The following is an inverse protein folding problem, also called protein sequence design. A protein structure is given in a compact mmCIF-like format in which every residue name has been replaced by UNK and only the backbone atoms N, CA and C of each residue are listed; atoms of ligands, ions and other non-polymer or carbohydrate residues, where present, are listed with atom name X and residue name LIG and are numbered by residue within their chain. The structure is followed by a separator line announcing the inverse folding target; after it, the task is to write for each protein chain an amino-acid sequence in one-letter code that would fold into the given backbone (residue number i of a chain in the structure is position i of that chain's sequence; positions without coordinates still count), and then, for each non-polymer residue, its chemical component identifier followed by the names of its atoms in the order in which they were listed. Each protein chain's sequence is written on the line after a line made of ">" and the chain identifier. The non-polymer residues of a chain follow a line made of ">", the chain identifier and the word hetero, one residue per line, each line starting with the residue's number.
data_IF_432364012193
#
_entry.id   IF_432364012193
#
_cell.length_a   1.000
_cell.length_b   1.000
_cell.length_c   1.000
_cell.angle_alpha   90.00
_cell.angle_beta   90.00
_cell.angle_gamma   90.00
#
_symmetry.space_group_name_H-M   'P 1'
#
loop_
_entity.id
_entity.type
_entity.pdbx_description
1 polymer ?
#
# COMPACT_ATOMS: atom_id res chain seq x y z
N UNK A 1 0.59 13.36 7.90
CA UNK A 1 1.58 13.19 7.43
C UNK A 1 2.50 14.04 7.20
N UNK A 2 4.18 13.36 7.95
CA UNK A 2 5.12 14.08 8.12
C UNK A 2 5.97 14.35 7.21
N UNK A 3 5.75 13.15 6.09
CA UNK A 3 6.84 13.30 4.91
C UNK A 3 5.41 13.30 3.79
N UNK A 4 5.40 14.63 2.99
CA UNK A 4 4.58 14.93 1.79
C UNK A 4 5.72 15.30 0.75
N UNK A 5 5.83 15.16 -0.43
CA UNK A 5 6.11 15.39 -1.52
C UNK A 5 5.26 15.66 -2.55
N UNK A 6 5.19 16.87 -2.65
CA UNK A 6 4.79 17.40 -4.20
C UNK A 6 5.13 16.99 -5.20
N UNK A 7 4.59 16.65 -6.00
CA UNK A 7 4.99 15.76 -7.44
C UNK A 7 4.60 17.00 -8.10
N UNK A 8 4.14 18.06 -8.46
CA UNK A 8 3.98 19.23 -9.12
C UNK A 8 5.20 19.77 -8.95
N UNK A 9 5.57 20.20 -7.67
CA UNK A 9 7.42 21.15 -7.44
C UNK A 9 8.72 19.89 -7.72
N UNK A 10 8.37 18.75 -7.72
CA UNK A 10 9.20 18.20 -7.77
C UNK A 10 9.80 17.39 -9.20
N UNK A 11 8.53 17.19 -10.03
CA UNK A 11 8.59 16.94 -11.27
C UNK A 11 8.00 18.14 -12.44
N UNK A 12 7.58 18.70 -11.84
CA UNK A 12 6.41 19.46 -12.94
C UNK A 12 4.94 18.89 -13.31
N UNK A 13 4.74 19.24 -14.37
CA UNK A 13 3.38 18.75 -15.12
C UNK A 13 3.41 18.90 -16.60
N UNK A 14 2.79 17.96 -17.51
CA UNK A 14 2.06 16.48 -17.01
C UNK A 14 3.11 15.54 -16.90
N UNK A 15 2.77 14.43 -16.10
CA UNK A 15 3.71 13.30 -15.97
C UNK A 15 3.12 12.13 -16.91
N UNK A 16 3.70 12.30 -18.22
CA UNK A 16 3.06 11.41 -19.20
C UNK A 16 4.31 10.92 -20.05
N UNK A 17 4.69 9.78 -20.53
CA UNK A 17 4.97 8.89 -21.05
C UNK A 17 6.70 8.32 -20.63
N UNK A 18 7.34 7.20 -21.15
CA UNK A 18 7.89 6.18 -20.50
C UNK A 18 9.67 7.36 -20.38
N UNK A 19 9.91 7.76 -20.89
CA UNK A 19 11.04 8.11 -20.42
C UNK A 19 11.27 9.46 -19.66
N UNK A 20 10.44 10.62 -19.49
CA UNK A 20 9.99 11.25 -18.44
C UNK A 20 9.83 10.69 -17.16
N UNK A 21 8.77 9.46 -17.17
CA UNK A 21 8.78 8.56 -16.53
C UNK A 21 9.97 7.88 -15.42
N UNK A 22 11.20 7.56 -16.21
CA UNK A 22 12.67 7.08 -15.95
C UNK A 22 13.14 8.17 -15.13
N UNK A 23 12.94 9.40 -15.83
CA UNK A 23 13.82 10.76 -15.26
C UNK A 23 13.70 10.84 -13.93
N UNK A 24 12.35 11.08 -13.63
CA UNK A 24 11.01 11.16 -12.74
C UNK A 24 11.65 10.04 -11.52
N UNK A 25 11.53 8.91 -11.96
CA UNK A 25 12.23 7.86 -11.39
C UNK A 25 13.10 8.14 -10.49
N UNK A 26 14.53 8.52 -11.09
CA UNK A 26 15.43 9.33 -10.47
C UNK A 26 15.18 9.93 -9.06
N UNK A 27 14.18 11.05 -9.70
CA UNK A 27 14.50 12.15 -8.88
C UNK A 27 13.31 12.39 -7.86
N UNK A 28 12.47 11.64 -7.93
CA UNK A 28 11.91 10.59 -6.57
C UNK A 28 12.74 9.83 -5.83
N UNK A 29 13.67 8.64 -6.48
CA UNK A 29 14.36 8.28 -5.33
C UNK A 29 15.24 9.26 -4.12
N UNK A 30 15.79 10.10 -5.28
CA UNK A 30 16.58 11.43 -4.76
C UNK A 30 15.40 12.42 -3.82
N UNK A 31 14.68 13.06 -3.92
CA UNK A 31 13.63 13.44 -2.89
C UNK A 31 13.87 12.65 -1.76
N UNK A 32 13.19 11.26 -2.04
CA UNK A 32 13.15 10.14 -0.68
C UNK A 32 14.89 9.75 0.19
N UNK A 33 15.52 10.22 -0.54
CA UNK A 33 16.85 9.57 0.02
C UNK A 33 16.85 10.12 1.58
N UNK A 34 16.59 11.45 2.15
CA UNK A 34 16.20 11.48 3.11
C UNK A 34 15.31 11.34 4.44
N UNK A 35 14.77 10.39 3.49
CA UNK A 35 13.75 9.62 4.68
C UNK A 35 13.63 8.89 5.34
N UNK A 36 13.71 8.85 6.70
CA UNK A 36 13.75 7.57 7.43
C UNK A 36 13.16 6.61 7.49
N UNK A 37 13.68 5.50 7.43
CA UNK A 37 13.48 4.40 7.33
C UNK A 37 12.11 3.99 8.09
N UNK A 38 10.85 3.19 7.49
CA UNK A 38 9.64 2.82 8.35
C UNK A 38 8.67 4.28 8.08
N UNK A 39 9.11 5.28 7.21
CA UNK A 39 8.50 6.31 7.13
C UNK A 39 7.14 6.35 6.30
N UNK A 40 5.74 6.42 6.13
CA UNK A 40 4.85 6.59 5.45
C UNK A 40 5.21 8.17 4.30
N UNK A 41 5.19 7.98 3.11
CA UNK A 41 5.59 8.63 2.48
C UNK A 41 4.31 9.38 1.44
N UNK A 42 3.63 9.97 1.54
CA UNK A 42 2.76 11.19 0.59
C UNK A 42 3.39 11.22 -0.56
N UNK A 43 3.07 11.10 -1.76
CA UNK A 43 3.13 11.03 -3.16
C UNK A 43 1.99 12.10 -3.61
N UNK A 44 1.82 13.99 -3.94
CA UNK A 44 1.18 14.44 -3.82
C UNK A 44 1.12 14.81 -4.81
N UNK A 45 -0.32 14.23 -5.75
CA UNK A 45 -0.50 14.65 -7.04
C UNK A 45 -1.48 16.22 -7.16
N UNK A 46 -1.40 17.06 -6.41
CA UNK A 46 -2.03 18.43 -6.52
C UNK A 46 -1.62 18.92 -7.58
N UNK A 47 -2.28 19.64 -8.31
CA UNK A 47 -1.93 20.56 -9.17
C UNK A 47 -1.12 19.50 -10.41
N UNK A 48 -1.21 18.18 -11.03
CA UNK A 48 -0.71 17.60 -11.88
C UNK A 48 -1.67 18.02 -13.16
N UNK A 49 -1.13 18.17 -14.17
CA UNK A 49 -2.63 18.48 -15.38
C UNK A 49 -2.91 17.10 -16.10
N UNK A 50 -1.78 16.05 -16.22
CA UNK A 50 -2.37 14.68 -16.52
C UNK A 50 -1.08 13.84 -16.03
N UNK A 51 -1.77 12.58 -16.13
CA UNK A 51 -0.92 11.10 -15.66
C UNK A 51 -0.65 9.85 -16.12
N UNK A 52 0.19 9.32 -17.26
CA UNK A 52 -0.29 8.39 -18.06
C UNK A 52 0.47 7.31 -17.24
N UNK A 53 -0.75 5.69 -18.04
CA UNK A 53 -0.12 4.32 -17.12
C UNK A 53 1.59 4.53 -17.88
N UNK A 54 2.04 4.94 -19.12
CA UNK A 54 3.30 4.75 -19.04
C UNK A 54 4.51 5.12 -18.36
N UNK A 55 3.62 6.34 -17.83
CA UNK A 55 4.72 7.50 -16.70
C UNK A 55 4.34 6.23 -15.24
N UNK A 56 3.45 5.95 -15.03
CA UNK A 56 3.10 5.17 -13.77
C UNK A 56 4.14 3.57 -13.71
N UNK A 57 4.01 3.51 -14.95
CA UNK A 57 4.66 2.27 -15.04
C UNK A 57 6.56 2.37 -15.25
N UNK A 58 6.74 3.62 -15.38
CA UNK A 58 7.88 4.22 -15.71
C UNK A 58 8.68 4.69 -14.15
N UNK A 59 8.05 5.02 -13.05
CA UNK A 59 7.97 6.08 -12.14
C UNK A 59 7.42 5.19 -10.77
N UNK A 60 6.02 5.21 -10.73
CA UNK A 60 5.35 4.84 -9.60
C UNK A 60 5.63 2.99 -9.22
N UNK A 61 5.25 2.58 -10.14
CA UNK A 61 5.45 1.09 -10.28
C UNK A 61 6.95 0.59 -9.44
N UNK A 62 8.14 0.95 -10.17
CA UNK A 62 9.51 0.84 -9.91
C UNK A 62 9.61 1.26 -8.43
N UNK A 63 9.15 2.40 -7.95
CA UNK A 63 9.19 3.04 -6.76
C UNK A 63 8.80 2.08 -5.40
N UNK A 64 7.43 1.34 -5.79
CA UNK A 64 7.27 0.31 -4.60
C UNK A 64 8.39 -0.50 -4.30
N UNK A 65 9.05 -1.31 -5.46
CA UNK A 65 10.61 -2.31 -5.20
C UNK A 65 11.12 -1.47 -4.87
N UNK A 66 11.73 -0.14 -5.26
CA UNK A 66 13.00 0.49 -4.38
C UNK A 66 12.89 0.97 -3.02
N UNK A 67 11.46 1.62 -2.48
CA UNK A 67 11.29 1.66 -1.53
C UNK A 67 10.66 0.64 -0.33
N UNK A 68 11.66 -0.95 -1.11
CA UNK A 68 11.37 -2.27 -0.10
C UNK A 68 12.74 -2.84 0.58
N UNK A 69 13.49 -2.58 0.20
CA UNK A 69 14.86 -2.56 0.85
C UNK A 69 14.87 -2.35 2.52
N UNK A 70 15.54 -3.01 3.06
CA UNK A 70 15.96 -2.23 4.49
C UNK A 70 16.72 -1.12 4.58
N UNK A 71 17.27 -0.51 3.98
CA UNK A 71 17.69 1.19 3.69
C UNK A 71 17.50 2.00 3.08
N UNK A 72 15.89 1.95 2.95
CA UNK A 72 15.06 2.88 2.30
C UNK A 72 13.70 2.49 3.16
N UNK A 73 13.15 1.13 3.22
CA UNK A 73 11.67 1.21 4.36
C UNK A 73 10.95 2.16 4.20
N UNK A 74 10.51 2.38 2.92
CA UNK A 74 9.21 3.53 2.56
C UNK A 74 8.41 3.12 2.59
N UNK A 75 6.78 3.46 2.69
CA UNK A 75 5.72 3.19 2.20
C UNK A 75 4.98 4.34 1.61
N UNK A 76 5.02 3.99 0.41
CA UNK A 76 4.31 5.15 -0.78
C UNK A 76 2.90 4.96 -0.59
N UNK A 77 2.60 6.28 -0.70
CA UNK A 77 0.90 6.55 -0.81
C UNK A 77 0.50 7.57 -0.99
N UNK A 78 -0.01 7.87 -2.40
CA UNK A 78 -0.74 8.31 -3.29
C UNK A 78 -1.96 9.18 -3.20
N UNK A 79 -1.82 10.46 -2.92
CA UNK A 79 -3.33 11.64 -2.20
C UNK A 79 -3.24 12.59 -3.70
N UNK A 80 -4.49 12.61 -3.85
CA UNK A 80 -4.93 13.28 -5.00
C UNK A 80 -5.49 12.63 -6.11
N UNK A 81 -5.15 11.32 -6.33
CA UNK A 81 -5.76 10.44 -7.26
C UNK A 81 -6.98 10.18 -7.50
N UNK A 82 -8.04 10.04 -6.07
CA UNK A 82 -9.23 9.02 -6.03
C UNK A 82 -9.88 10.01 -6.21
N UNK A 83 -11.01 9.66 -7.10
CA UNK A 83 -12.22 10.59 -7.78
C UNK A 83 -12.06 12.36 -8.75
N UNK A 84 -11.14 12.02 -9.04
CA UNK A 84 -9.81 13.06 -9.97
C UNK A 84 -10.96 13.10 -11.41
N UNK A 85 -11.51 13.83 -11.86
CA UNK A 85 -12.36 14.07 -13.27
C UNK A 85 -11.44 13.41 -14.25
N UNK A 86 -10.74 13.49 -13.98
CA UNK A 86 -9.39 13.18 -14.93
C UNK A 86 -9.18 11.62 -15.12
N UNK A 87 -9.88 10.90 -14.30
CA UNK A 87 -9.41 9.32 -14.26
C UNK A 87 -8.91 8.68 -13.79
N UNK A 88 -7.57 8.96 -13.62
CA UNK A 88 -6.05 8.76 -13.37
C UNK A 88 -5.68 7.09 -12.14
N UNK A 89 -7.18 7.05 -11.46
CA UNK A 89 -7.37 5.62 -11.17
C UNK A 89 -7.15 4.80 -11.78
N UNK A 90 -7.83 4.47 -12.79
CA UNK A 90 -8.06 4.17 -14.02
C UNK A 90 -6.93 3.24 -14.70
N UNK A 91 -5.97 4.48 -15.07
CA UNK A 91 -4.59 4.57 -15.23
C UNK A 91 -3.69 3.29 -14.34
N UNK A 92 -3.51 4.00 -13.23
CA UNK A 92 -3.42 3.07 -11.89
C UNK A 92 -3.42 1.78 -12.16
N UNK A 93 -5.19 1.17 -11.72
CA UNK A 93 -5.45 0.27 -11.95
C UNK A 93 -4.94 -0.59 -13.11
N UNK A 94 -5.13 0.17 -13.99
CA UNK A 94 -4.53 -0.43 -15.40
C UNK A 94 -2.96 -1.17 -15.29
N UNK A 95 -2.03 -0.41 -14.74
CA UNK A 95 -0.64 -0.80 -13.98
C UNK A 95 -0.67 -1.73 -13.45
N UNK A 96 -1.35 -1.59 -12.13
CA UNK A 96 -1.30 -2.73 -10.91
C UNK A 96 -1.72 -3.36 -11.46
N UNK A 97 -2.50 -4.03 -12.09
CA UNK A 97 -3.45 -5.52 -12.21
C UNK A 97 -2.59 -5.62 -13.34
N UNK A 98 -1.87 -5.21 -14.42
CA UNK A 98 -1.04 -6.07 -15.12
C UNK A 98 0.67 -6.32 -14.56
N UNK A 99 0.94 -5.40 -13.47
CA UNK A 99 1.87 -5.92 -12.62
C UNK A 99 1.69 -6.88 -11.71
N UNK A 100 0.50 -6.99 -11.53
CA UNK A 100 0.41 -8.17 -9.75
C UNK A 100 1.10 -6.89 -8.82
N UNK A 101 0.89 -5.57 -9.26
CA UNK A 101 1.13 -4.20 -8.16
C UNK A 101 -0.50 -4.03 -7.04
N UNK A 102 -0.42 -3.20 -6.14
CA UNK A 102 -1.08 -2.87 -5.75
C UNK A 102 -0.97 -1.10 -4.86
N UNK A 103 -1.68 -0.61 -5.19
CA UNK A 103 -1.16 1.27 -4.88
C UNK A 103 -2.25 1.57 -3.38
N UNK A 104 -1.37 2.61 -2.52
CA UNK A 104 -1.96 3.19 -1.48
C UNK A 104 -2.33 3.75 -1.25
N UNK A 105 -3.89 4.60 -2.07
CA UNK A 105 -4.28 5.81 -2.50
C UNK A 105 -4.89 6.93 -1.20
N UNK A 106 -4.56 7.92 -1.00
CA UNK A 106 -5.26 8.23 0.52
C UNK A 106 -6.85 9.11 0.32
N UNK A 107 -7.43 8.87 0.58
CA UNK A 107 -8.35 9.45 0.96
C UNK A 107 -9.02 10.90 1.36
N UNK A 108 -9.29 11.68 0.98
CA UNK A 108 -10.11 12.92 1.15
C UNK A 108 -10.92 12.79 2.92
N UNK A 109 -11.27 11.58 3.42
CA UNK A 109 -12.07 11.66 4.83
C UNK A 109 -10.78 10.68 5.89
N UNK A 110 -9.75 10.39 4.86
CA UNK A 110 -8.46 9.80 5.94
C UNK A 110 -8.98 8.37 5.79
N UNK A 111 -7.78 7.46 5.48
CA UNK A 111 -7.80 6.15 5.36
C UNK A 111 -7.12 6.03 3.82
N UNK A 112 -7.07 4.76 3.37
CA UNK A 112 -6.81 4.86 2.48
C UNK A 112 -7.49 3.47 1.18
N UNK A 113 -7.83 4.26 0.12
CA UNK A 113 -8.04 2.69 -0.56
C UNK A 113 -7.20 2.12 -1.43
N UNK A 114 -7.27 1.05 -2.25
CA UNK A 114 -6.13 -0.29 -2.52
C UNK A 114 -6.95 0.36 -3.99
N UNK A 115 -6.02 0.38 -4.82
CA UNK A 115 -5.59 0.13 -6.29
C UNK A 115 -5.27 -0.68 -6.59
N UNK A 116 -5.67 -2.01 -7.50
CA UNK A 116 -5.27 -3.00 -8.31
C UNK A 116 -5.84 -3.81 -7.32
N UNK A 117 -5.78 -5.23 -7.82
CA UNK A 117 -6.08 -6.84 -7.17
C UNK A 117 -5.36 -7.30 -6.28
N UNK A 118 -6.30 -7.33 -4.97
CA UNK A 118 -5.22 -8.28 -4.14
C UNK A 118 -6.33 -9.48 -3.84
N UNK A 119 -5.40 -10.47 -3.40
CA UNK A 119 -6.14 -12.29 -3.16
C UNK A 119 -7.04 -11.87 -2.53
N UNK A 120 -8.44 -12.28 -2.46
CA UNK A 120 -9.22 -12.63 -1.33
C UNK A 120 -8.68 -12.73 -0.32
N UNK A 121 -8.19 -13.77 0.14
CA UNK A 121 -7.28 -14.47 1.15
C UNK A 121 -5.91 -13.07 2.35
N UNK A 122 -5.51 -12.55 1.30
CA UNK A 122 -4.67 -11.57 1.72
C UNK A 122 -5.90 -10.02 1.90
N UNK A 123 -6.62 -10.23 1.31
CA UNK A 123 -7.96 -8.77 1.62
C UNK A 123 -8.53 -9.28 3.51
N UNK A 124 -9.04 -10.59 3.62
CA UNK A 124 -9.51 -11.14 4.53
C UNK A 124 -7.73 -10.86 6.23
N UNK A 125 -6.90 -11.30 5.39
CA UNK A 125 -5.78 -11.01 6.22
C UNK A 125 -5.12 -9.65 6.99
N UNK A 126 -5.61 -8.91 4.98
CA UNK A 126 -5.29 -7.61 6.25
C UNK A 126 -6.61 -6.87 6.75
N UNK A 127 -8.00 -7.17 6.46
CA UNK A 127 -8.71 -6.67 7.93
C UNK A 127 -8.65 -6.95 8.95
N UNK A 128 -8.29 -8.22 9.25
CA UNK A 128 -7.76 -9.11 10.44
C UNK A 128 -6.56 -8.01 10.75
N UNK A 129 -5.60 -8.21 10.46
CA UNK A 129 -4.98 -6.78 11.10
C UNK A 129 -5.21 -5.29 11.26
N UNK A 130 -5.75 -5.04 10.64
CA UNK A 130 -6.67 -3.70 10.62
C UNK A 130 -7.58 -3.51 12.04
N UNK A 131 -8.28 -4.79 12.34
CA UNK A 131 -9.07 -5.18 13.07
C UNK A 131 -7.89 -5.25 14.51
N UNK A 132 -7.00 -6.07 14.37
CA UNK A 132 -6.22 -6.21 15.72
C UNK A 132 -5.38 -5.44 16.06
N UNK A 133 -4.80 -4.64 15.19
CA UNK A 133 -4.07 -3.33 14.74
C UNK A 133 -2.72 -4.15 15.12
N UNK A 134 -2.45 -4.97 15.76
CA UNK A 134 -1.11 -5.46 15.74
C UNK A 134 -0.66 -7.30 16.02
N UNK A 135 -0.70 -8.23 15.24
CA UNK A 135 -0.50 -9.59 14.61
C UNK A 135 0.83 -10.47 13.76
N UNK A 136 0.54 -11.10 15.14
CA UNK A 136 1.98 -11.95 14.48
C UNK A 136 1.08 -13.33 13.57
N UNK A 137 1.93 -14.40 12.84
CA UNK A 137 1.17 -15.56 12.65
C UNK A 137 0.84 -16.23 13.50
N UNK A 138 1.56 -16.17 14.49
CA UNK A 138 0.69 -17.40 15.69
C UNK A 138 -0.24 -16.89 16.09
N UNK A 139 -0.14 -15.35 16.55
CA UNK A 139 -1.50 -14.57 16.86
C UNK A 139 -2.66 -14.88 16.04
N UNK A 140 -2.68 -14.74 14.60
CA UNK A 140 -3.96 -14.89 14.07
C UNK A 140 -4.49 -16.65 14.16
N UNK A 141 -3.35 -17.46 14.34
CA UNK A 141 -3.71 -18.82 14.56
C UNK A 141 -4.30 -18.90 16.08
N UNK A 142 -4.34 -18.33 17.18
CA UNK A 142 -4.79 -18.44 17.97
C UNK A 142 -6.13 -17.77 17.57
N UNK A 143 -6.37 -16.26 16.85
CA UNK A 143 -7.76 -16.04 16.78
C UNK A 143 -8.58 -16.35 16.06
N UNK A 144 -7.73 -16.82 14.88
CA UNK A 144 -8.95 -17.82 14.11
C UNK A 144 -8.57 -18.82 14.51
N UNK A 145 -8.94 -20.22 15.72
CA UNK A 145 -9.04 -21.66 15.60
C UNK A 145 -9.56 -22.19 15.09
N UNK A 146 -10.76 -21.83 14.48
CA UNK A 146 -11.63 -22.53 13.54
C UNK A 146 -11.28 -22.67 11.87
N UNK A 147 -10.70 -22.10 11.67
CA UNK A 147 -9.59 -21.93 10.37
C UNK A 147 -8.46 -22.95 10.27
N UNK A 148 -8.81 -24.06 8.98
CA UNK A 148 -7.50 -24.63 8.84
C UNK A 148 -6.24 -23.98 8.50
N UNK A 149 -5.99 -22.93 9.16
CA UNK A 149 -4.68 -22.15 8.58
C UNK A 149 -3.51 -22.80 9.61
N UNK A 150 -2.29 -22.78 9.10
CA UNK A 150 -1.40 -22.97 9.99
C UNK A 150 -0.66 -21.77 10.34
N UNK A 151 0.28 -21.38 11.77
CA UNK A 151 0.95 -20.24 11.86
C UNK A 151 1.57 -19.98 10.68
N UNK A 152 2.34 -20.59 10.35
CA UNK A 152 3.26 -20.51 8.98
C UNK A 152 2.29 -20.09 8.14
N UNK A 153 1.29 -20.18 7.44
CA UNK A 153 0.59 -20.15 6.25
C UNK A 153 0.22 -18.37 6.84
N UNK A 154 -0.59 -18.51 7.78
CA UNK A 154 -0.49 -16.53 8.44
C UNK A 154 0.59 -15.90 8.19
N UNK A 155 1.62 -16.69 8.77
CA UNK A 155 2.73 -15.62 8.66
C UNK A 155 3.49 -15.41 7.03
N UNK A 156 3.25 -16.42 6.00
CA UNK A 156 3.39 -16.25 4.85
C UNK A 156 2.30 -15.04 4.03
N UNK A 157 1.05 -14.98 4.55
CA UNK A 157 -0.08 -13.96 4.09
C UNK A 157 0.75 -12.90 4.53
N UNK A 158 1.02 -12.67 6.02
CA UNK A 158 1.74 -11.58 6.45
C UNK A 158 2.91 -10.81 5.73
N UNK A 159 3.70 -11.35 5.22
CA UNK A 159 5.02 -11.33 4.72
C UNK A 159 4.37 -10.93 3.29
N UNK A 160 3.45 -11.02 2.80
CA UNK A 160 3.21 -11.11 0.87
C UNK A 160 2.47 -9.81 0.98
N UNK A 161 1.99 -9.64 2.42
CA UNK A 161 0.85 -8.21 2.54
C UNK A 161 1.86 -6.82 2.78
N UNK A 162 3.15 -7.50 3.43
CA UNK A 162 4.60 -6.36 3.94
C UNK A 162 4.91 -6.62 2.63
N UNK A 163 5.81 -7.25 1.55
CA UNK A 163 5.96 -7.07 0.19
C UNK A 163 5.31 -5.95 -0.33
N UNK A 164 4.10 -6.12 -0.35
CA UNK A 164 3.05 -5.18 -1.41
C UNK A 164 3.22 -3.75 -0.61
N UNK A 165 3.65 -3.48 0.25
CA UNK A 165 3.74 -2.14 1.17
C UNK A 165 2.69 -1.62 2.19
N UNK A 166 1.66 -2.95 2.21
CA UNK A 166 0.17 -2.92 3.15
C UNK A 166 0.25 -2.44 4.49
N UNK A 167 1.15 -3.90 5.13
CA UNK A 167 2.13 -3.88 6.34
C UNK A 167 3.08 -2.69 6.67
N UNK A 168 3.45 -2.38 8.09
CA UNK A 168 5.30 -2.76 8.39
C UNK A 168 5.27 -3.90 9.23
N UNK A 169 6.42 -4.29 9.44
CA UNK A 169 7.05 -5.23 10.30
C UNK A 169 8.26 -4.54 11.28
N UNK A 170 7.61 -5.25 12.13
CA UNK A 170 8.69 -4.96 13.48
C UNK A 170 9.12 -6.19 14.12
N UNK A 171 10.30 -6.49 14.84
CA UNK A 171 10.98 -7.81 15.52
C UNK A 171 11.10 -7.37 16.58
N UNK A 172 10.21 -8.40 17.33
CA UNK A 172 9.80 -8.38 18.82
C UNK A 172 10.01 -9.38 19.32
N UNK A 173 11.40 -9.68 20.10
CA UNK A 173 12.21 -11.28 20.21
C UNK A 173 12.38 -12.05 19.21
N UNK A 174 11.95 -13.39 19.02
CA UNK A 174 11.63 -13.68 17.68
C UNK A 174 10.54 -13.92 16.86
N UNK A 175 9.77 -13.41 17.44
CA UNK A 175 8.27 -12.61 16.71
C UNK A 175 8.82 -11.34 15.74
N UNK A 176 7.66 -11.67 14.21
CA UNK A 176 7.64 -10.74 13.36
C UNK A 176 6.01 -9.89 13.84
N UNK A 177 6.46 -8.96 14.21
CA UNK A 177 5.11 -8.11 14.51
C UNK A 177 4.50 -7.12 13.45
N UNK A 178 3.35 -7.60 13.04
CA UNK A 178 2.88 -6.84 11.65
C UNK A 178 1.65 -5.81 12.33
N UNK A 179 1.73 -4.65 11.22
CA UNK A 179 0.60 -3.43 11.88
C UNK A 179 0.34 -2.97 10.59
N UNK A 180 -1.39 -2.55 9.90
CA UNK A 180 -1.60 -2.10 8.67
C UNK A 180 -0.44 -0.80 8.73
N UNK A 181 -0.22 0.06 7.74
CA UNK A 181 0.29 1.44 6.87
C UNK A 181 -0.03 2.24 7.32
N UNK A 182 -1.86 2.39 6.60
CA UNK A 182 -2.54 2.95 6.65
C UNK A 182 -3.99 1.83 6.67
N UNK A 183 -4.66 2.66 7.55
CA UNK A 183 -6.43 2.23 7.63
C UNK A 183 -6.71 2.04 6.30
N UNK A 184 -7.46 0.82 5.68
CA UNK A 184 -7.93 0.71 4.37
C UNK A 184 -9.69 0.77 4.24
N UNK A 185 -9.95 1.32 3.18
CA UNK A 185 -11.37 1.54 3.29
C UNK A 185 -11.72 0.25 2.11
N UNK A 186 -12.69 -0.85 2.98
CA UNK A 186 -12.76 -2.23 1.37
C UNK A 186 -14.54 -1.48 0.81
N UNK A 187 -15.06 -0.78 1.17
CA UNK A 187 -16.32 -0.23 0.46
C UNK A 187 -16.15 0.06 -0.80
N UNK A 188 -15.43 -0.69 -1.85
CA UNK A 188 -15.45 -0.27 -3.29
C UNK A 188 -14.42 -1.44 -3.94
N UNK A 189 -14.96 -2.23 -4.56
CA UNK A 189 -14.03 -2.96 -5.80
C UNK A 189 -13.29 -4.20 -5.59
N UNK A 190 -12.00 -4.13 -4.03
CA UNK A 190 -11.36 -4.84 -3.72
C UNK A 190 -12.24 -6.13 -2.95
N UNK A 191 -13.59 -5.82 -2.26
CA UNK A 191 -14.08 -6.05 -1.22
C UNK A 191 -15.67 -7.29 -1.70
N UNK A 192 -15.48 -6.59 -3.14
CA UNK A 192 -17.41 -6.71 -3.68
C UNK A 192 -17.59 -8.84 -3.55
N UNK A 193 -17.06 -9.42 -2.78
CA UNK A 193 -17.11 -10.59 -2.84
C UNK A 193 -16.30 -11.67 -1.41
N UNK A 194 -16.79 -11.19 -0.17
CA UNK A 194 -17.00 -12.30 0.86
C UNK A 194 -17.59 -11.95 1.69
N UNK A 195 -18.39 -12.42 2.18
CA UNK A 195 -19.72 -13.02 3.35
C UNK A 195 -19.23 -12.02 4.66
N UNK A 196 -20.21 -11.75 5.61
CA UNK A 196 -20.30 -11.46 6.88
C UNK A 196 -19.96 -12.26 7.40
N UNK A 197 -18.70 -12.55 7.69
CA UNK A 197 -18.11 -13.67 8.62
C UNK A 197 -17.38 -12.27 9.55
N UNK A 198 -18.08 -12.84 11.11
CA UNK A 198 -17.65 -12.48 11.79
C UNK A 198 -16.45 -12.89 13.02
N UNK A 199 -15.76 -11.72 12.55
CA UNK A 199 -14.52 -11.67 12.80
C UNK A 199 -14.45 -11.50 14.14
N UNK A 200 -13.60 -12.46 15.26
CA UNK A 200 -13.63 -12.05 16.61
C UNK A 200 -13.62 -10.91 17.34
N UNK A 201 -14.47 -10.38 18.47
CA UNK A 201 -13.65 -8.79 18.64
C UNK A 201 -12.30 -8.52 19.06
N UNK A 202 -11.83 -7.41 19.06
CA UNK A 202 -10.58 -6.97 19.58
C UNK A 202 -10.55 -7.11 20.92
N UNK A 203 -9.92 -8.30 21.65
CA UNK A 203 -10.15 -8.28 23.19
C UNK A 203 -9.03 -7.24 23.56
N UNK A 204 -9.81 -5.88 24.23
CA UNK A 204 -8.69 -5.09 25.03
C UNK A 204 -8.22 -5.36 26.14
N UNK A 205 -6.95 -5.91 25.78
CA UNK A 205 -5.22 -5.84 26.43
C UNK A 205 -4.92 -4.69 26.72
#
# INVERSE_FOLDING_TARGET
>A
MDNSISLRQTLGSPLRGKIDGRQHFGLLCAALSGVRPGGVVSLDFAGIEDVSASWIAAAALPLLSWSAPPETDLYPVFAGILGNAKRWEDEFELVANRAGAVFMAVEAGGGAKLIGTLDPILVETLQAVQKHREVTGAGLKRLFPDESIGATAWSNRLKDLHTKRLLRRTTRGREQVYTTVLEVNFDGAAGSGISDRKLPAADAT
#
